data_IF_313703838388
#
_entry.id   IF_313703838388
#
_cell.length_a   1.000
_cell.length_b   1.000
_cell.length_c   1.000
_cell.angle_alpha   90.00
_cell.angle_beta   90.00
_cell.angle_gamma   90.00
#
_symmetry.space_group_name_H-M   'P 1'
#
loop_
_entity.id
_entity.type
_entity.pdbx_description
1 polymer ?
#
# COMPACT_ATOMS: atom_id res chain seq x y z
N UNK A 1 7.94 -0.95 14.06
CA UNK A 1 5.92 -0.22 14.44
C UNK A 1 5.33 0.17 13.13
N UNK A 2 5.93 0.78 12.33
CA UNK A 2 4.85 0.44 10.92
C UNK A 2 4.36 -0.58 10.73
N UNK A 3 5.13 -1.54 10.22
CA UNK A 3 5.00 -3.09 9.36
C UNK A 3 4.08 -4.08 10.33
N UNK A 4 3.85 -3.52 11.63
CA UNK A 4 2.64 -4.14 12.37
C UNK A 4 1.24 -4.03 12.29
N UNK A 5 1.38 -2.72 11.42
CA UNK A 5 -0.34 -2.14 11.77
C UNK A 5 -0.80 -3.00 9.92
N UNK A 6 0.11 -2.96 9.32
CA UNK A 6 -0.36 -3.63 7.82
C UNK A 6 -0.53 -5.10 8.60
N UNK A 7 -0.01 -5.71 9.30
CA UNK A 7 -0.40 -7.03 9.52
C UNK A 7 -1.64 -6.93 10.58
N UNK A 8 -2.15 -6.16 11.20
CA UNK A 8 -3.09 -5.75 12.27
C UNK A 8 -4.31 -6.23 11.11
N UNK A 9 -4.25 -5.59 9.93
CA UNK A 9 -5.43 -5.42 8.82
C UNK A 9 -5.08 -6.69 7.86
N UNK A 10 -4.18 -7.58 7.43
CA UNK A 10 -4.26 -8.35 7.04
C UNK A 10 -5.33 -9.79 6.83
N UNK A 11 -5.84 -9.65 7.82
CA UNK A 11 -6.82 -10.87 7.44
C UNK A 11 -8.10 -10.18 6.91
N UNK A 12 -8.34 -8.82 7.13
CA UNK A 12 -9.40 -8.23 6.32
C UNK A 12 -9.26 -7.73 5.00
N UNK A 13 -8.34 -8.05 4.36
CA UNK A 13 -8.01 -7.53 3.01
C UNK A 13 -8.38 -8.80 2.06
N UNK A 14 -9.47 -8.02 1.10
CA UNK A 14 -10.16 -9.12 0.05
C UNK A 14 -8.60 -9.66 -0.40
N UNK A 15 -9.05 -11.06 -0.71
CA UNK A 15 -7.75 -11.96 -1.52
C UNK A 15 -7.93 -11.83 -2.60
N UNK A 16 -8.72 -10.52 -3.67
CA UNK A 16 -8.39 -9.85 -4.53
C UNK A 16 -6.84 -9.32 -5.14
N UNK A 17 -6.35 -8.67 -4.00
CA UNK A 17 -5.72 -7.20 -3.70
C UNK A 17 -4.23 -7.52 -3.60
N UNK A 18 -4.38 -9.62 -3.44
CA UNK A 18 -2.92 -9.88 -3.67
C UNK A 18 -2.68 -10.68 -4.67
N UNK A 19 -3.75 -10.54 -5.68
CA UNK A 19 -2.97 -11.32 -6.74
C UNK A 19 -2.97 -10.75 -7.85
N UNK A 20 -2.47 -9.48 -7.89
CA UNK A 20 -1.68 -8.44 -8.73
C UNK A 20 -0.40 -8.83 -8.85
N UNK A 21 0.41 -8.32 -9.97
CA UNK A 21 1.88 -8.78 -10.69
C UNK A 21 2.36 -7.53 -9.52
N UNK A 22 2.48 -6.84 -8.84
CA UNK A 22 3.37 -5.90 -8.03
C UNK A 22 2.73 -6.33 -6.26
N UNK A 23 2.16 -7.68 -6.41
CA UNK A 23 1.29 -7.98 -5.30
C UNK A 23 0.36 -7.25 -4.23
N UNK A 24 0.36 -6.60 -2.79
CA UNK A 24 -0.33 -6.07 -2.09
C UNK A 24 0.16 -4.38 -2.64
N UNK A 25 -0.37 -3.73 -3.08
CA UNK A 25 -0.10 -2.14 -3.35
C UNK A 25 -0.54 -1.68 -1.99
N UNK A 26 1.02 -1.15 -1.37
CA UNK A 26 1.02 -0.60 0.12
C UNK A 26 0.86 0.98 -0.32
N UNK A 27 0.16 2.02 -0.09
CA UNK A 27 0.26 3.85 -0.41
C UNK A 27 0.97 4.28 0.59
N UNK A 28 1.98 4.69 1.07
CA UNK A 28 3.06 4.71 2.09
C UNK A 28 2.82 6.83 2.08
N UNK A 29 2.03 7.45 2.99
CA UNK A 29 1.97 9.04 2.57
C UNK A 29 2.50 9.27 4.28
N UNK A 30 3.27 10.88 3.79
CA UNK A 30 3.81 11.26 4.69
C UNK A 30 5.42 11.18 4.92
N UNK A 31 6.25 12.62 5.37
CA UNK A 31 7.22 12.96 5.29
C UNK A 31 8.36 11.49 5.84
N UNK A 32 7.88 10.94 6.90
CA UNK A 32 8.65 9.59 7.30
C UNK A 32 9.38 8.92 6.49
N UNK A 33 8.37 8.31 5.19
CA UNK A 33 8.82 7.81 4.31
C UNK A 33 10.06 8.06 3.40
N UNK A 34 10.48 9.80 3.94
CA UNK A 34 11.44 9.66 3.21
C UNK A 34 12.75 9.16 3.57
N UNK A 35 13.03 8.60 4.85
CA UNK A 35 13.97 8.41 5.65
C UNK A 35 13.49 6.22 5.51
N UNK A 36 13.06 6.07 4.75
CA UNK A 36 12.47 4.64 4.30
C UNK A 36 13.44 3.34 3.94
N UNK A 37 14.70 3.62 3.83
CA UNK A 37 16.30 2.90 4.24
C UNK A 37 16.28 2.76 5.82
N UNK A 38 15.97 3.49 6.84
CA UNK A 38 15.94 3.45 7.90
C UNK A 38 14.83 2.86 8.81
N UNK A 39 13.94 2.46 7.77
CA UNK A 39 12.57 1.61 8.42
C UNK A 39 12.91 0.34 7.98
N UNK A 40 13.49 0.06 6.70
CA UNK A 40 13.41 -1.07 6.07
C UNK A 40 13.42 -2.30 7.31
N UNK A 41 14.54 -2.43 7.80
CA UNK A 41 14.32 -3.64 8.30
C UNK A 41 13.31 -4.22 9.62
N UNK A 42 13.23 -2.86 9.91
CA UNK A 42 12.41 -2.96 11.00
C UNK A 42 10.61 -3.23 10.34
N UNK A 43 10.45 -2.44 9.80
CA UNK A 43 9.40 -3.19 8.60
C UNK A 43 9.18 -4.35 7.88
N UNK A 44 10.13 -5.01 7.32
CA UNK A 44 10.22 -6.01 6.46
C UNK A 44 10.23 -7.30 7.77
N UNK A 45 11.07 -7.39 8.95
CA UNK A 45 10.93 -8.51 10.10
C UNK A 45 9.21 -8.21 11.03
N UNK A 46 8.83 -7.43 11.13
CA UNK A 46 7.42 -7.34 11.18
C UNK A 46 6.89 -8.06 10.40
N UNK A 47 6.52 -7.81 9.26
CA UNK A 47 5.86 -8.40 8.19
C UNK A 47 5.86 -9.88 7.52
N UNK A 48 7.28 -10.61 7.85
CA UNK A 48 7.65 -11.84 7.78
C UNK A 48 7.17 -12.56 9.22
N UNK A 49 7.56 -11.80 10.25
CA UNK A 49 6.67 -12.63 11.16
C UNK A 49 4.85 -12.51 11.06
N UNK A 50 4.59 -11.73 10.72
CA UNK A 50 2.89 -11.90 10.92
C UNK A 50 2.63 -12.28 9.49
N UNK A 51 3.35 -12.47 8.47
CA UNK A 51 2.39 -13.31 7.73
C UNK A 51 2.35 -14.79 7.89
N UNK A 52 3.61 -15.38 8.56
CA UNK A 52 3.73 -16.66 8.87
C UNK A 52 1.93 -17.24 10.00
N UNK A 53 2.02 -15.37 11.27
CA UNK A 53 0.70 -16.41 11.22
C UNK A 53 -0.77 -16.18 11.11
N UNK A 54 -0.70 -14.86 9.74
CA UNK A 54 -1.55 -14.95 9.59
C UNK A 54 -2.36 -15.30 7.91
N UNK A 55 -1.26 -14.66 6.88
CA UNK A 55 -1.64 -14.81 5.74
C UNK A 55 -0.87 -15.56 4.54
N UNK A 56 0.14 -16.62 5.47
CA UNK A 56 1.15 -17.49 4.59
C UNK A 56 0.80 -17.74 3.28
N UNK A 57 0.03 -18.17 2.83
CA UNK A 57 -0.29 -18.51 1.51
C UNK A 57 -1.01 -17.92 0.83
N UNK A 58 -1.61 -16.18 1.37
CA UNK A 58 -1.75 -15.63 -0.18
C UNK A 58 -0.82 -14.15 -0.03
N UNK A 59 -0.08 -13.50 1.06
CA UNK A 59 0.48 -12.46 1.26
C UNK A 59 2.39 -12.44 0.84
N UNK A 60 2.20 -12.99 -0.70
CA UNK A 60 3.18 -13.46 -1.68
C UNK A 60 4.67 -12.63 -1.95
N UNK A 61 3.87 -11.12 -2.13
CA UNK A 61 4.64 -10.00 -2.28
C UNK A 61 3.74 -8.46 -1.80
N UNK A 62 4.49 -7.70 -1.81
CA UNK A 62 3.99 -6.28 -2.13
C UNK A 62 5.13 -5.50 -2.48
N UNK A 63 4.27 -4.13 -2.82
CA UNK A 63 5.53 -2.65 -3.32
C UNK A 63 4.47 -1.37 -2.81
N UNK A 64 5.78 -0.79 -1.92
CA UNK A 64 5.48 0.06 -1.62
C UNK A 64 5.42 1.56 -3.02
N UNK A 65 4.16 2.18 -2.65
CA UNK A 65 3.58 2.84 -3.45
C UNK A 65 3.88 4.45 -3.16
N UNK A 66 4.42 5.93 -3.64
CA UNK A 66 3.75 7.24 -3.46
C UNK A 66 2.90 7.82 -4.26
N UNK A 67 2.29 8.79 -3.95
CA UNK A 67 1.42 9.90 -4.38
C UNK A 67 2.90 10.60 -5.06
N UNK A 68 2.41 11.63 -6.57
CA UNK A 68 2.82 12.24 -7.67
C UNK A 68 2.67 13.13 -7.28
N UNK A 69 0.72 13.80 -6.93
CA UNK A 69 0.18 14.62 -6.84
C UNK A 69 -0.18 14.55 -5.41
N UNK A 70 -0.79 15.65 -4.87
CA UNK A 70 -1.53 15.86 -3.64
C UNK A 70 -2.97 14.90 -3.93
N UNK A 71 -2.59 14.65 -2.17
CA UNK A 71 -4.06 13.94 -2.07
C UNK A 71 -5.20 15.05 -1.89
N UNK A 72 -5.12 16.26 -2.12
CA UNK A 72 -6.33 16.76 -2.68
C UNK A 72 -7.40 16.73 -3.35
N UNK A 73 -6.80 16.02 -5.09
CA UNK A 73 -6.75 15.65 -6.16
C UNK A 73 -7.86 14.28 -5.52
N UNK A 74 -7.74 13.52 -4.72
CA UNK A 74 -8.69 12.55 -4.14
C UNK A 74 -9.69 13.04 -3.10
N UNK A 75 -9.84 13.54 -2.83
CA UNK A 75 -10.51 14.86 -2.20
C UNK A 75 -11.58 15.06 -3.16
N UNK A 76 -11.20 16.15 -4.42
CA UNK A 76 -11.98 16.59 -5.15
C UNK A 76 -13.23 15.38 -6.07
N UNK A 77 -12.07 14.27 -6.66
CA UNK A 77 -12.72 13.22 -6.94
C UNK A 77 -13.72 12.51 -6.19
N UNK A 78 -13.26 12.67 -4.78
CA UNK A 78 -14.99 12.01 -3.86
C UNK A 78 -15.79 12.92 -3.69
N UNK A 79 -15.59 14.33 -3.41
CA UNK A 79 -16.30 15.69 -3.80
C UNK A 79 -17.44 15.47 -4.56
N UNK A 80 -16.44 15.33 -5.79
CA UNK A 80 -17.42 14.80 -7.21
C UNK A 80 -18.36 14.06 -7.11
N UNK A 81 -17.89 12.49 -6.63
CA UNK A 81 -19.25 11.67 -6.52
C UNK A 81 -20.02 11.75 -5.51
N UNK A 82 -19.72 12.29 -4.70
CA UNK A 82 -21.01 12.84 -3.38
C UNK A 82 -21.99 13.20 -4.59
N UNK A 83 -22.11 14.34 -5.29
CA UNK A 83 -22.85 14.92 -6.09
C UNK A 83 -23.67 14.04 -7.24
N UNK A 84 -22.81 12.66 -7.09
CA UNK A 84 -23.67 11.77 -8.69
C UNK A 84 -22.46 12.52 -9.95
N UNK A 85 -21.37 13.23 -9.67
CA UNK A 85 -20.35 13.20 -10.97
C UNK A 85 -19.26 12.16 -10.87
N UNK A 86 -19.01 11.76 -11.71
CA UNK A 86 -17.55 11.12 -11.76
C UNK A 86 -16.52 12.19 -12.20
N UNK A 87 -15.54 12.35 -11.72
CA UNK A 87 -14.26 13.05 -12.28
C UNK A 87 -13.45 12.44 -12.34
N UNK A 88 -13.23 12.26 -14.22
CA UNK A 88 -11.89 11.22 -14.49
C UNK A 88 -10.35 11.52 -14.05
N UNK A 89 -10.03 10.37 -13.93
CA UNK A 89 -8.92 10.06 -12.73
C UNK A 89 -7.49 9.26 -14.00
N UNK A 90 -6.54 9.77 -14.17
CA UNK A 90 -5.62 9.10 -14.56
C UNK A 90 -4.46 8.20 -13.56
N UNK A 91 -5.09 7.36 -12.77
CA UNK A 91 -4.61 6.62 -11.54
C UNK A 91 -2.86 6.11 -11.66
N UNK A 92 -2.92 5.71 -12.89
CA UNK A 92 -1.67 5.41 -13.85
C UNK A 92 -0.39 6.11 -13.58
N UNK A 93 -0.82 7.87 -13.65
CA UNK A 93 -0.02 9.09 -13.40
C UNK A 93 0.17 9.29 -11.93
N UNK A 94 -0.98 9.48 -11.12
CA UNK A 94 -1.62 9.96 -9.77
C UNK A 94 -0.24 9.19 -8.59
N UNK A 95 0.32 8.05 -8.94
CA UNK A 95 1.44 7.25 -7.83
C UNK A 95 2.47 6.07 -8.82
N UNK A 96 3.42 5.99 -8.05
CA UNK A 96 4.55 5.53 -8.40
C UNK A 96 5.48 4.58 -7.29
N UNK A 97 5.82 3.09 -8.04
CA UNK A 97 6.18 2.62 -6.77
C UNK A 97 7.42 3.16 -6.55
N UNK A 98 8.06 2.59 -5.21
CA UNK A 98 9.32 3.14 -4.99
C UNK A 98 10.18 1.85 -4.15
N UNK A 99 9.40 1.21 -3.84
CA UNK A 99 10.29 -0.07 -2.88
C UNK A 99 9.11 -1.68 -3.73
N UNK A 100 9.91 -2.50 -3.96
CA UNK A 100 8.98 -4.33 -3.99
C UNK A 100 9.65 -5.16 -3.43
N UNK A 101 9.07 -6.06 -3.02
CA UNK A 101 9.69 -7.31 -1.81
C UNK A 101 8.55 -8.23 -2.49
N UNK A 102 9.52 -9.69 -2.10
CA UNK A 102 8.99 -10.60 -2.77
C UNK A 102 9.38 -11.53 -1.40
N UNK A 103 8.67 -12.17 -0.57
CA UNK A 103 8.71 -12.83 0.61
C UNK A 103 9.15 -14.28 0.16
N UNK A 104 10.54 -14.87 0.49
CA UNK A 104 11.27 -16.50 0.09
C UNK A 104 10.25 -17.45 0.83
#
# INVERSE_FOLDING_TARGET
MLGRHVVAVLPEIDPVLFKGEIGLPILCVGSVWKSWELLKEGFLLALTQGREIQAQNCFSSFTLMKLRYSSALGGASLGARHIGHLLPMDYSANAVAFYSHTFS
#
